data_IF_489430713309
#
_entry.id   IF_489430713309
#
_cell.length_a   1.000
_cell.length_b   1.000
_cell.length_c   1.000
_cell.angle_alpha   90.00
_cell.angle_beta   90.00
_cell.angle_gamma   90.00
#
_symmetry.space_group_name_H-M   'P 1'
#
loop_
_entity.id
_entity.type
_entity.pdbx_description
1 polymer ?
#
# COMPACT_ATOMS: atom_id res chain seq x y z
N UNK A 1 7.76 5.13 3.44
CA UNK A 1 8.53 6.15 2.67
C UNK A 1 8.20 5.97 1.21
N UNK A 2 7.29 6.79 0.55
CA UNK A 2 7.07 7.11 -0.39
C UNK A 2 7.90 7.91 -1.72
N UNK A 3 8.33 6.99 -2.31
CA UNK A 3 9.47 7.54 -3.34
C UNK A 3 8.91 7.92 -4.57
N UNK A 4 7.77 6.84 -5.17
CA UNK A 4 6.99 6.86 -6.66
C UNK A 4 7.00 8.22 -6.77
N UNK A 5 6.61 9.01 -5.93
CA UNK A 5 5.61 10.86 -6.05
C UNK A 5 5.86 11.25 -5.03
N UNK A 6 5.36 12.78 -5.30
CA UNK A 6 5.40 13.57 -4.00
C UNK A 6 4.24 14.39 -4.17
N UNK A 7 3.64 15.48 -3.26
CA UNK A 7 2.93 16.61 -3.51
C UNK A 7 3.10 17.65 -4.35
N UNK A 8 2.08 17.91 -5.13
CA UNK A 8 2.36 19.45 -6.51
C UNK A 8 2.75 20.64 -5.18
N UNK A 9 2.61 20.44 -4.01
CA UNK A 9 3.02 20.93 -2.80
C UNK A 9 4.49 21.22 -2.60
N UNK A 10 5.04 20.16 -3.22
CA UNK A 10 6.96 19.73 -3.08
C UNK A 10 7.33 20.77 -3.99
N UNK A 11 8.24 21.03 -2.82
CA UNK A 11 9.57 22.53 -4.00
C UNK A 11 10.18 21.78 -5.43
N UNK A 12 10.31 20.46 -5.32
CA UNK A 12 10.54 20.09 -6.59
C UNK A 12 9.72 20.16 -7.74
N UNK A 13 8.04 19.77 -7.69
CA UNK A 13 7.44 20.06 -8.33
C UNK A 13 6.96 21.25 -8.75
N UNK A 14 7.20 22.31 -7.54
CA UNK A 14 6.73 23.62 -7.64
C UNK A 14 7.46 24.32 -8.91
N UNK A 15 9.46 23.89 -8.53
CA UNK A 15 9.91 24.23 -9.47
C UNK A 15 10.27 23.88 -10.58
N UNK A 16 9.91 22.44 -10.66
CA UNK A 16 9.80 21.57 -12.25
C UNK A 16 8.41 22.16 -12.98
N UNK A 17 6.81 22.42 -12.46
CA UNK A 17 6.38 23.06 -13.18
C UNK A 17 6.43 24.08 -13.87
N UNK A 18 7.76 25.32 -13.84
CA UNK A 18 7.78 26.13 -14.44
C UNK A 18 8.28 26.28 -15.78
N UNK A 19 8.24 27.44 -16.56
CA UNK A 19 8.13 27.13 -18.36
C UNK A 19 9.53 26.99 -18.20
N UNK A 20 10.31 27.94 -17.15
CA UNK A 20 11.83 27.82 -17.52
C UNK A 20 12.76 27.14 -17.27
N UNK A 21 13.46 26.39 -17.98
CA UNK A 21 14.08 25.28 -18.08
C UNK A 21 14.86 25.07 -16.33
N UNK A 22 15.31 24.25 -15.62
CA UNK A 22 15.81 24.79 -14.42
C UNK A 22 16.03 23.18 -14.08
N UNK A 23 17.34 22.97 -12.77
CA UNK A 23 17.58 21.35 -12.33
C UNK A 23 16.49 20.36 -12.05
N UNK A 24 15.03 21.05 -11.87
CA UNK A 24 13.95 19.97 -11.48
C UNK A 24 13.39 19.78 -12.78
N UNK A 25 13.36 20.45 -13.89
CA UNK A 25 12.59 19.93 -15.11
C UNK A 25 12.09 18.64 -15.62
N UNK A 26 13.47 17.88 -15.59
CA UNK A 26 13.01 15.96 -15.45
C UNK A 26 12.85 15.66 -14.47
N UNK A 27 12.77 16.74 -13.49
CA UNK A 27 12.32 15.22 -12.12
C UNK A 27 11.10 14.98 -12.24
N UNK A 28 9.97 14.82 -12.52
CA UNK A 28 8.51 14.78 -13.21
C UNK A 28 8.70 13.83 -14.40
N UNK A 29 7.48 12.94 -14.51
CA UNK A 29 7.38 12.45 -15.90
C UNK A 29 6.54 13.38 -16.41
N UNK A 30 6.71 14.50 -17.45
CA UNK A 30 6.33 15.16 -18.12
C UNK A 30 6.38 15.10 -20.11
N UNK A 31 5.11 15.42 -20.48
CA UNK A 31 5.03 15.18 -22.13
C UNK A 31 4.60 15.74 -22.73
N UNK A 32 4.78 16.46 -23.96
CA UNK A 32 4.10 17.25 -25.05
C UNK A 32 3.20 16.42 -25.37
N UNK A 33 1.71 16.99 -25.49
CA UNK A 33 0.78 16.88 -25.96
C UNK A 33 -0.87 17.98 -26.39
N UNK A 34 -1.43 17.62 -26.50
CA UNK A 34 -2.68 18.48 -26.28
C UNK A 34 -3.59 18.68 -25.40
N UNK A 35 -4.09 19.57 -24.73
CA UNK A 35 -4.93 19.24 -23.42
C UNK A 35 -5.71 18.29 -23.11
N UNK A 36 -6.91 18.69 -24.32
CA UNK A 36 -7.87 17.52 -24.70
C UNK A 36 -7.42 15.87 -25.00
N UNK A 37 -6.21 15.35 -25.24
CA UNK A 37 -5.99 14.18 -25.71
C UNK A 37 -4.43 13.87 -24.83
N UNK A 38 -4.49 13.43 -23.85
CA UNK A 38 -3.61 12.38 -23.28
C UNK A 38 -2.85 11.68 -23.81
N UNK A 39 -1.40 10.97 -23.34
CA UNK A 39 -0.48 10.97 -24.48
C UNK A 39 -0.58 9.42 -25.01
N UNK A 40 -1.74 8.86 -24.01
CA UNK A 40 -1.95 6.96 -24.03
C UNK A 40 -2.57 7.06 -22.57
N UNK A 41 -3.42 6.13 -22.68
CA UNK A 41 -4.38 5.43 -21.83
C UNK A 41 -4.28 5.35 -20.56
N UNK A 42 -3.62 5.71 -20.53
CA UNK A 42 -3.43 5.10 -18.76
C UNK A 42 -4.15 5.77 -17.94
N UNK A 43 -4.75 5.39 -16.63
CA UNK A 43 -5.64 5.24 -15.68
C UNK A 43 -4.72 5.61 -14.49
N UNK A 44 -5.53 6.72 -13.66
CA UNK A 44 -5.24 6.64 -12.49
C UNK A 44 -6.21 5.65 -11.39
N UNK A 45 -5.05 5.12 -10.55
CA UNK A 45 -6.47 4.06 -9.30
C UNK A 45 -6.95 4.86 -8.33
N UNK A 46 -7.61 6.50 -8.13
CA UNK A 46 -8.41 7.14 -7.79
C UNK A 46 -9.01 7.73 -9.12
N UNK A 47 -9.10 7.60 -9.92
CA UNK A 47 -10.08 7.47 -11.18
C UNK A 47 -9.55 9.05 -11.84
N UNK A 48 -9.94 8.76 -13.48
CA UNK A 48 -9.18 9.65 -14.58
C UNK A 48 -8.52 8.91 -15.08
N UNK A 49 -7.98 9.97 -16.20
CA UNK A 49 -6.60 9.43 -16.81
C UNK A 49 -5.31 9.64 -15.79
N UNK A 50 -4.57 8.90 -15.89
CA UNK A 50 -2.93 9.41 -15.40
C UNK A 50 -2.40 11.01 -15.85
N UNK A 51 -3.40 11.20 -16.22
CA UNK A 51 -2.46 12.22 -17.11
C UNK A 51 -3.11 14.12 -16.35
N UNK A 52 -2.56 14.86 -16.59
CA UNK A 52 -3.06 16.10 -16.02
C UNK A 52 -2.25 17.04 -16.68
N UNK A 53 -2.99 17.77 -17.45
CA UNK A 53 -2.24 18.95 -17.90
C UNK A 53 -2.12 20.46 -17.28
N UNK A 54 -0.84 20.87 -17.62
CA UNK A 54 -0.34 22.02 -16.51
C UNK A 54 -0.59 23.29 -17.94
N UNK A 55 -0.98 24.16 -16.98
CA UNK A 55 -1.56 25.62 -18.41
C UNK A 55 0.07 26.09 -18.68
N UNK A 56 0.95 26.84 -17.39
CA UNK A 56 1.87 27.13 -17.71
C UNK A 56 2.74 26.54 -18.63
N UNK A 57 3.31 25.27 -18.42
CA UNK A 57 4.09 24.42 -18.68
C UNK A 57 3.22 23.73 -20.55
N UNK A 58 2.62 23.79 -20.63
CA UNK A 58 1.88 23.24 -22.03
C UNK A 58 2.24 21.83 -21.90
N UNK A 59 2.09 20.90 -20.77
CA UNK A 59 2.55 19.69 -21.20
C UNK A 59 1.55 18.70 -20.25
N UNK A 60 1.56 17.33 -20.58
CA UNK A 60 1.20 16.74 -19.60
C UNK A 60 2.36 16.04 -18.18
N UNK A 61 1.71 15.93 -16.84
CA UNK A 61 2.45 14.92 -15.97
C UNK A 61 1.48 14.16 -15.43
N UNK A 62 2.66 12.67 -15.40
CA UNK A 62 1.70 12.10 -14.56
C UNK A 62 1.50 11.85 -13.36
N UNK A 63 0.55 11.10 -12.96
CA UNK A 63 0.32 10.80 -12.04
C UNK A 63 -0.83 9.48 -11.83
N UNK A 64 -0.26 8.66 -11.50
CA UNK A 64 -0.93 7.12 -10.86
C UNK A 64 -2.08 7.37 -9.61
N UNK A 65 -1.64 8.02 -8.90
CA UNK A 65 -3.01 8.39 -7.82
C UNK A 65 -3.30 9.97 -7.98
N UNK A 66 -3.34 10.65 -7.39
CA UNK A 66 -4.19 11.57 -7.16
C UNK A 66 -3.53 12.69 -7.93
N UNK A 67 -4.41 13.74 -9.04
CA UNK A 67 -3.15 14.77 -9.69
C UNK A 67 -2.31 15.52 -8.57
N UNK A 68 -2.59 15.54 -7.47
CA UNK A 68 -2.18 16.39 -6.00
C UNK A 68 -0.36 15.52 -6.00
N UNK A 69 -0.66 14.50 -6.30
CA UNK A 69 0.47 13.03 -6.41
C UNK A 69 1.40 12.94 -7.96
N UNK A 70 2.30 14.14 -8.18
CA UNK A 70 3.00 13.67 -9.24
C UNK A 70 3.76 12.71 -9.51
N UNK A 71 4.14 11.67 -10.27
CA UNK A 71 4.95 11.20 -10.36
C UNK A 71 6.36 11.01 -10.55
N UNK A 72 7.54 10.74 -9.34
CA UNK A 72 8.89 11.42 -9.93
C UNK A 72 8.91 10.58 -11.14
N UNK A 73 10.08 10.96 -12.04
CA UNK A 73 10.76 10.42 -13.31
C UNK A 73 12.25 9.68 -12.39
N UNK A 74 11.91 8.25 -12.56
CA UNK A 74 13.20 7.52 -12.33
C UNK A 74 14.02 7.23 -13.27
N UNK A 75 13.60 7.56 -14.78
CA UNK A 75 15.04 7.59 -15.52
C UNK A 75 15.59 8.72 -15.46
N UNK A 76 15.49 9.57 -14.87
CA UNK A 76 16.40 10.34 -14.58
C UNK A 76 17.27 9.80 -13.06
N UNK A 77 18.56 10.10 -13.01
CA UNK A 77 19.87 9.32 -12.10
C UNK A 77 19.73 10.43 -11.23
N UNK A 78 19.60 11.77 -11.14
CA UNK A 78 19.50 12.48 -9.73
C UNK A 78 18.16 12.09 -9.00
N UNK A 79 17.60 11.99 -9.89
CA UNK A 79 16.24 11.72 -9.03
C UNK A 79 16.61 9.97 -7.78
N UNK A 80 17.02 9.58 -8.67
CA UNK A 80 17.29 7.86 -8.47
C UNK A 80 18.55 8.30 -6.98
N UNK A 81 19.46 8.75 -7.33
CA UNK A 81 20.47 9.61 -6.22
C UNK A 81 19.72 10.24 -5.05
N UNK A 82 18.89 11.48 -5.71
CA UNK A 82 18.69 11.72 -4.22
C UNK A 82 17.18 11.11 -3.62
N UNK A 83 16.82 9.82 -4.04
CA UNK A 83 15.93 9.06 -3.30
C UNK A 83 16.48 8.37 -2.63
N UNK A 84 17.64 8.09 -2.72
CA UNK A 84 18.74 7.04 -1.89
C UNK A 84 19.66 7.74 -0.62
N UNK A 85 19.30 9.07 -1.44
CA UNK A 85 20.04 10.33 -0.31
C UNK A 85 18.92 10.24 1.24
N UNK A 86 17.60 10.71 1.05
CA UNK A 86 16.49 10.62 1.34
C UNK A 86 16.34 9.24 2.31
N UNK A 87 16.73 7.85 1.72
CA UNK A 87 16.65 7.01 2.45
C UNK A 87 17.69 6.85 3.58
N UNK A 88 18.58 7.65 3.85
CA UNK A 88 20.37 7.31 4.07
C UNK A 88 19.83 8.19 4.99
N UNK A 89 19.20 9.57 4.68
CA UNK A 89 19.08 10.88 5.96
C UNK A 89 18.25 9.85 7.22
N UNK A 90 17.21 9.56 7.31
CA UNK A 90 16.28 8.78 7.89
C UNK A 90 17.18 7.36 8.72
N UNK A 91 17.73 6.87 7.24
CA UNK A 91 19.23 5.60 8.58
C UNK A 91 19.67 6.48 9.21
N UNK A 92 20.14 7.72 8.79
CA UNK A 92 21.23 8.42 9.86
C UNK A 92 20.83 9.19 10.97
N UNK A 93 19.39 8.94 10.84
CA UNK A 93 18.77 9.48 12.00
C UNK A 93 18.27 8.35 12.83
N UNK A 94 18.22 6.76 12.63
CA UNK A 94 18.03 5.76 13.08
C UNK A 94 17.08 4.93 13.40
N UNK A 95 16.76 5.17 12.29
CA UNK A 95 14.90 4.28 11.81
C UNK A 95 15.67 2.59 11.73
N UNK A 96 15.32 1.39 12.07
CA UNK A 96 15.10 0.15 12.01
C UNK A 96 14.90 -0.07 10.02
N UNK A 97 14.58 0.58 9.49
CA UNK A 97 14.05 -0.08 8.35
C UNK A 97 12.61 1.08 7.73
N UNK A 98 12.19 0.30 6.26
CA UNK A 98 11.27 1.13 5.67
C UNK A 98 10.09 -0.12 5.12
N UNK A 99 8.72 0.54 5.37
CA UNK A 99 7.64 0.00 4.69
C UNK A 99 8.28 0.72 2.84
N UNK A 100 8.40 0.73 2.18
CA UNK A 100 7.92 1.02 0.86
C UNK A 100 6.78 1.22 0.28
N UNK A 101 6.15 2.18 0.07
CA UNK A 101 4.86 2.59 -0.76
C UNK A 101 5.00 2.52 -2.46
N UNK A 102 3.79 1.17 -2.77
CA UNK A 102 4.15 0.66 -4.05
C UNK A 102 5.57 0.56 -4.81
N UNK A 103 5.86 0.30 -4.44
CA UNK A 103 7.70 -0.19 -4.76
C UNK A 103 7.90 -0.49 -6.04
N UNK A 104 6.56 -1.09 -7.16
CA UNK A 104 6.78 -1.17 -8.01
C UNK A 104 6.36 -0.27 -9.17
N UNK A 105 6.05 1.08 -8.53
CA UNK A 105 5.41 2.33 -9.56
C UNK A 105 6.62 3.22 -10.12
N UNK A 106 7.75 3.12 -9.42
CA UNK A 106 9.14 3.71 -9.68
C UNK A 106 8.97 4.01 -11.00
N UNK A 107 9.56 3.22 -12.10
CA UNK A 107 9.36 3.57 -13.51
C UNK A 107 8.50 3.21 -14.22
N UNK A 108 8.18 3.93 -15.32
CA UNK A 108 7.21 3.89 -15.89
C UNK A 108 7.83 3.61 -17.37
N UNK A 109 7.23 2.91 -18.47
CA UNK A 109 7.68 2.46 -19.89
C UNK A 109 7.55 3.63 -20.33
N UNK A 110 9.26 4.25 -20.67
CA UNK A 110 9.45 5.67 -21.56
C UNK A 110 9.18 5.45 -22.85
N UNK A 111 8.77 4.54 -23.30
CA UNK A 111 8.16 4.99 -24.81
C UNK A 111 6.38 5.09 -24.91
N UNK A 112 6.31 5.68 -23.23
CA UNK A 112 4.54 5.50 -22.99
C UNK A 112 3.68 4.66 -24.05
N UNK A 113 3.85 3.47 -24.18
CA UNK A 113 2.67 2.65 -25.12
C UNK A 113 1.75 2.51 -23.85
N UNK A 114 0.60 2.23 -25.05
CA UNK A 114 -0.96 1.77 -24.52
C UNK A 114 -0.87 0.27 -23.60
N UNK A 115 -1.63 0.46 -22.15
CA UNK A 115 -1.79 -0.49 -21.82
C UNK A 115 -2.64 -1.30 -22.86
N UNK A 116 -2.88 -2.64 -23.05
CA UNK A 116 -3.49 -3.66 -23.61
C UNK A 116 -5.40 -3.41 -22.63
N UNK A 117 -6.20 -3.66 -23.01
CA UNK A 117 -7.47 -3.70 -22.13
C UNK A 117 -7.47 -5.20 -21.67
N UNK A 118 -8.03 -5.23 -20.20
CA UNK A 118 -8.42 -6.62 -20.09
C UNK A 118 -9.72 -7.18 -20.01
N UNK A 119 -10.66 -8.47 -20.56
CA UNK A 119 -11.63 -8.84 -20.00
C UNK A 119 -12.34 -8.54 -18.49
N UNK A 120 -13.17 -7.71 -18.86
CA UNK A 120 -13.94 -7.31 -17.21
C UNK A 120 -14.26 -8.86 -16.13
N UNK A 121 -14.01 -10.24 -16.81
CA UNK A 121 -14.25 -11.04 -16.26
C UNK A 121 -12.79 -12.21 -15.52
N UNK A 122 -11.94 -11.27 -15.96
CA UNK A 122 -10.52 -11.38 -15.72
C UNK A 122 -10.30 -10.39 -14.16
N UNK A 123 -10.82 -9.66 -14.17
CA UNK A 123 -11.07 -8.10 -12.85
C UNK A 123 -10.46 -9.11 -12.09
N UNK A 124 -9.43 -9.34 -11.16
CA UNK A 124 -9.68 -9.12 -9.44
C UNK A 124 -8.96 -7.66 -8.94
N UNK A 125 -9.55 -7.56 -8.34
CA UNK A 125 -9.48 -6.15 -7.13
C UNK A 125 -8.29 -6.42 -6.16
N UNK A 126 -6.98 -5.78 -7.08
CA UNK A 126 -6.15 -6.11 -6.03
C UNK A 126 -5.42 -4.41 -5.86
N UNK A 127 -5.79 -3.83 -4.63
CA UNK A 127 -4.86 -2.62 -4.45
C UNK A 127 -6.15 -1.43 -5.13
N UNK A 128 -7.74 -1.65 -5.69
CA UNK A 128 -8.62 -1.09 -6.26
C UNK A 128 -9.53 -2.38 -6.02
N UNK A 129 -10.76 -1.41 -5.74
CA UNK A 129 -12.19 -2.39 -6.23
C UNK A 129 -13.06 -2.50 -7.34
N UNK A 130 -13.29 -3.70 -7.31
CA UNK A 130 -14.04 -4.57 -8.61
C UNK A 130 -14.20 -3.87 -9.87
N UNK A 131 -15.13 -2.61 -9.56
CA UNK A 131 -15.44 -1.95 -10.06
C UNK A 131 -14.74 -0.61 -11.24
N UNK A 132 -13.38 -0.27 -10.80
CA UNK A 132 -12.92 0.35 -11.29
C UNK A 132 -11.95 0.41 -12.87
N UNK A 133 -12.48 1.45 -13.01
CA UNK A 133 -12.01 1.30 -14.81
C UNK A 133 -10.58 0.90 -14.64
N UNK A 134 -9.55 1.57 -13.88
CA UNK A 134 -8.31 0.72 -13.20
C UNK A 134 -8.03 -0.30 -14.08
N UNK A 135 -9.20 -1.51 -13.20
CA UNK A 135 -8.98 -2.91 -13.32
C UNK A 135 -9.05 -3.48 -14.87
N UNK A 136 -9.38 -2.74 -15.83
CA UNK A 136 -9.75 -2.89 -17.35
C UNK A 136 -8.58 -2.90 -17.83
N UNK A 137 -7.75 -2.46 -17.93
CA UNK A 137 -6.43 -2.52 -18.40
C UNK A 137 -5.35 -3.87 -17.85
N UNK A 138 -4.34 -4.73 -18.12
CA UNK A 138 -3.52 -5.12 -18.30
C UNK A 138 -2.11 -3.88 -17.92
N UNK A 139 -1.98 -3.82 -16.51
CA UNK A 139 -0.61 -2.93 -16.60
C UNK A 139 0.46 -3.21 -16.97
N UNK A 140 0.81 -3.08 -18.11
CA UNK A 140 2.06 -3.82 -18.27
C UNK A 140 3.55 -2.68 -18.39
N UNK A 141 2.98 -1.27 -19.09
CA UNK A 141 3.54 -0.14 -19.07
C UNK A 141 3.89 1.04 -18.28
N UNK A 142 2.67 1.15 -17.21
CA UNK A 142 2.50 2.37 -16.73
C UNK A 142 3.09 2.15 -14.88
N UNK A 143 3.80 1.15 -14.68
CA UNK A 143 4.63 0.54 -13.96
C UNK A 143 5.03 -0.43 -13.68
N UNK A 144 5.85 -0.99 -12.90
CA UNK A 144 6.32 -2.50 -12.86
C UNK A 144 7.74 -2.85 -14.00
N UNK A 145 8.38 -1.62 -14.23
CA UNK A 145 9.02 -1.78 -15.51
C UNK A 145 10.54 -2.61 -14.85
N UNK A 146 11.36 -3.18 -15.79
CA UNK A 146 12.50 -3.82 -15.53
C UNK A 146 13.31 -3.35 -14.60
N UNK A 147 13.36 -1.84 -15.01
CA UNK A 147 15.08 -0.88 -14.52
C UNK A 147 14.64 -1.08 -12.67
N UNK A 148 13.43 -1.29 -12.56
CA UNK A 148 13.14 -1.08 -11.12
C UNK A 148 14.15 -2.21 -10.42
N UNK A 149 14.52 -3.10 -10.52
CA UNK A 149 15.03 -4.63 -10.01
C UNK A 149 16.48 -3.97 -9.95
N UNK A 150 17.02 -3.11 -10.56
CA UNK A 150 19.11 -2.74 -10.44
C UNK A 150 18.67 -1.61 -9.50
N UNK A 151 17.38 -0.89 -9.32
CA UNK A 151 17.33 0.78 -8.32
C UNK A 151 17.41 -0.58 -7.16
N UNK A 152 16.28 -1.12 -6.94
CA UNK A 152 16.06 -2.25 -5.19
C UNK A 152 17.20 -3.02 -5.07
N UNK A 153 18.27 -3.02 -5.66
CA UNK A 153 19.60 -3.24 -5.71
C UNK A 153 20.51 -2.15 -4.56
N UNK A 154 20.42 -0.98 -5.56
CA UNK A 154 21.05 -0.29 -5.08
C UNK A 154 20.11 -0.19 -3.49
N UNK A 155 19.41 0.45 -3.54
CA UNK A 155 18.48 0.59 -2.10
C UNK A 155 18.68 -0.60 -1.28
N UNK A 156 19.34 -2.02 -1.33
CA UNK A 156 19.85 -2.73 -0.36
C UNK A 156 21.24 -2.46 -0.05
N UNK A 157 22.02 -2.01 -1.13
CA UNK A 157 22.89 -1.77 -0.27
C UNK A 157 23.47 -0.46 0.16
N UNK A 158 22.31 -0.09 0.26
CA UNK A 158 22.44 1.56 1.26
C UNK A 158 21.88 1.09 2.52
N UNK A 159 20.89 0.30 2.74
CA UNK A 159 20.34 -0.50 3.55
C UNK A 159 21.46 -1.31 4.76
N UNK A 160 22.26 -2.27 3.80
CA UNK A 160 23.21 -3.18 4.39
C UNK A 160 24.23 -2.55 5.24
N UNK A 161 24.46 -1.47 4.85
CA UNK A 161 25.54 -0.09 6.21
C UNK A 161 25.02 -0.22 7.54
N UNK A 162 23.51 -0.20 7.82
CA UNK A 162 22.83 0.21 8.62
C UNK A 162 22.08 -1.03 9.52
N UNK A 163 22.12 -1.98 9.29
CA UNK A 163 21.19 -3.62 9.60
C UNK A 163 20.11 -3.17 9.66
N UNK A 164 19.37 -2.09 8.57
CA UNK A 164 18.25 -1.76 8.37
C UNK A 164 17.35 -2.74 7.21
N UNK A 165 15.90 -2.74 7.69
CA UNK A 165 14.93 -3.66 6.77
C UNK A 165 14.06 -2.98 5.97
N UNK A 166 13.74 -3.84 4.89
CA UNK A 166 12.75 -3.37 3.64
C UNK A 166 11.42 -4.16 3.82
N UNK A 167 10.31 -3.26 3.94
CA UNK A 167 9.14 -4.09 3.57
C UNK A 167 8.85 -3.31 1.83
N UNK A 168 8.51 -4.07 0.57
CA UNK A 168 7.80 -3.63 -0.55
C UNK A 168 6.51 -4.05 -0.67
N UNK A 169 5.95 -2.67 -0.53
CA UNK A 169 4.56 -3.03 -1.04
C UNK A 169 4.43 -2.85 -2.81
N UNK A 170 3.27 -4.08 -2.92
CA UNK A 170 3.10 -4.48 -4.09
C UNK A 170 1.98 -4.25 -4.72
N UNK A 171 1.78 -3.59 -6.10
CA UNK A 171 0.17 -3.74 -6.83
C UNK A 171 0.47 -3.82 -7.93
N UNK A 172 0.35 -5.12 -8.50
CA UNK A 172 0.69 -5.60 -10.26
C UNK A 172 -0.34 -6.73 -10.67
N UNK A 173 -0.24 -6.66 -11.58
CA UNK A 173 -1.20 -8.23 -12.14
C UNK A 173 -0.79 -9.28 -12.12
N UNK A 174 0.00 -9.45 -11.65
CA UNK A 174 1.31 -11.15 -11.25
C UNK A 174 1.63 -10.64 -9.65
N UNK A 175 1.36 -10.17 -8.65
CA UNK A 175 1.59 -9.82 -7.86
C UNK A 175 2.38 -10.67 -6.61
N UNK A 176 2.16 -12.05 -6.98
CA UNK A 176 2.91 -12.96 -6.12
C UNK A 176 4.67 -13.04 -7.01
N UNK A 177 4.45 -12.90 -8.04
CA UNK A 177 5.50 -13.18 -8.82
C UNK A 177 6.65 -11.65 -8.71
N UNK A 178 5.79 -11.09 -8.90
CA UNK A 178 6.70 -9.62 -8.79
C UNK A 178 7.44 -9.82 -7.69
N UNK A 179 6.60 -10.23 -6.10
CA UNK A 179 7.45 -10.51 -4.99
C UNK A 179 8.40 -11.60 -4.97
N UNK A 180 8.07 -12.29 -5.69
CA UNK A 180 8.88 -13.51 -6.18
C UNK A 180 10.96 -12.71 -6.63
N UNK A 181 10.35 -11.90 -7.44
CA UNK A 181 11.52 -11.12 -8.28
C UNK A 181 12.03 -10.31 -7.29
N UNK A 182 10.90 -9.11 -6.56
CA UNK A 182 11.51 -7.63 -5.58
C UNK A 182 12.61 -8.12 -4.31
N UNK A 183 11.73 -9.29 -3.43
CA UNK A 183 12.11 -9.81 -2.21
C UNK A 183 13.03 -10.94 -2.13
N UNK A 184 14.17 -10.90 -1.79
CA UNK A 184 15.73 -12.13 -1.94
C UNK A 184 16.73 -11.18 -1.51
N UNK A 185 18.14 -12.07 -1.50
CA UNK A 185 19.28 -11.50 -1.25
C UNK A 185 19.96 -10.40 -1.87
N UNK A 186 19.40 -10.12 -2.89
CA UNK A 186 19.70 -9.40 -3.60
C UNK A 186 19.37 -7.83 -4.45
N UNK A 187 17.69 -7.76 -3.27
CA UNK A 187 17.13 -6.83 -3.47
C UNK A 187 16.17 -6.52 -2.03
N UNK A 188 14.69 -6.17 -1.79
CA UNK A 188 14.37 -5.74 -0.94
C UNK A 188 14.18 -7.32 -0.32
N UNK A 189 14.16 -6.92 1.21
CA UNK A 189 14.46 -8.23 2.39
C UNK A 189 12.96 -9.08 2.15
N UNK A 190 12.02 -8.46 2.21
CA UNK A 190 10.35 -8.57 1.60
C UNK A 190 9.81 -7.47 1.17
N UNK A 191 8.56 -8.34 0.97
CA UNK A 191 7.51 -7.81 0.38
C UNK A 191 6.07 -8.47 0.43
N UNK A 192 4.82 -7.80 0.69
CA UNK A 192 3.31 -8.28 0.49
C UNK A 192 3.13 -7.54 -0.45
N UNK A 193 1.84 -8.38 -0.66
CA UNK A 193 0.83 -7.74 -1.73
C UNK A 193 -0.19 -7.79 -1.45
N UNK A 194 -1.75 -7.25 -2.74
CA UNK A 194 -2.70 -7.79 -1.85
C UNK A 194 -3.56 -8.74 -2.44
N UNK A 195 -2.51 -9.53 -2.18
CA UNK A 195 -3.61 -11.22 -2.80
C UNK A 195 -4.23 -11.47 -1.32
N UNK A 196 -4.06 -11.33 -0.35
CA UNK A 196 -4.80 -11.36 1.11
C UNK A 196 -5.87 -10.13 1.08
N UNK A 197 -5.51 -9.46 1.17
CA UNK A 197 -6.50 -7.91 0.94
C UNK A 197 -7.52 -7.72 0.35
N UNK A 198 -7.29 -8.20 -1.22
CA UNK A 198 -8.47 -8.42 -2.12
C UNK A 198 -9.76 -8.27 -1.30
N UNK A 199 -10.69 -7.55 -1.69
CA UNK A 199 -11.68 -8.38 -1.40
C UNK A 199 -12.59 -9.91 -2.05
N UNK A 200 -12.23 -10.07 -2.90
CA UNK A 200 -12.11 -11.71 -3.30
C UNK A 200 -11.84 -12.82 -3.10
N UNK A 201 -10.79 -12.15 -1.58
CA UNK A 201 -9.46 -13.74 -0.97
C UNK A 201 -10.66 -14.57 -0.27
N UNK A 202 -10.17 -15.18 -0.73
CA UNK A 202 -11.14 -16.85 -0.23
C UNK A 202 -9.97 -17.11 1.19
N UNK A 203 -10.78 -17.06 2.20
CA UNK A 203 -9.67 -18.09 3.82
C UNK A 203 -9.23 -19.08 3.36
N UNK A 204 -10.05 -19.82 2.81
CA UNK A 204 -9.95 -21.23 2.78
C UNK A 204 -8.52 -21.56 2.16
N UNK A 205 -7.91 -21.04 0.74
CA UNK A 205 -6.90 -20.98 0.05
C UNK A 205 -5.52 -20.50 0.82
N UNK A 206 -5.51 -20.07 1.89
CA UNK A 206 -4.24 -19.18 2.75
C UNK A 206 -3.27 -20.26 2.48
N UNK A 207 -3.16 -21.43 2.85
CA UNK A 207 -1.82 -22.20 3.00
C UNK A 207 -2.03 -22.57 1.66
N UNK A 208 -2.42 -22.86 0.25
CA UNK A 208 -2.21 -23.04 -1.16
C UNK A 208 -1.92 -22.06 -1.44
N UNK A 209 -1.76 -20.99 -1.16
CA UNK A 209 -1.63 -19.61 -1.95
C UNK A 209 0.19 -19.73 -1.18
N UNK A 210 0.46 -19.57 -0.50
CA UNK A 210 1.07 -19.92 1.02
C UNK A 210 2.48 -20.90 0.32
N UNK A 211 1.89 -22.09 -0.07
CA UNK A 211 2.98 -22.91 -0.37
C UNK A 211 3.12 -22.82 -2.02
N UNK A 212 2.09 -22.75 -2.89
CA UNK A 212 2.44 -21.87 -4.32
C UNK A 212 3.66 -20.82 -4.17
N UNK A 213 3.48 -19.88 -3.39
CA UNK A 213 4.64 -18.59 -3.44
C UNK A 213 6.02 -19.35 -2.95
N UNK A 214 6.09 -20.24 -2.18
CA UNK A 214 7.43 -20.51 -2.11
C UNK A 214 7.81 -21.91 -3.24
N UNK A 215 6.84 -22.32 -3.59
CA UNK A 215 7.21 -23.39 -4.69
C UNK A 215 7.68 -23.00 -6.11
N UNK A 216 7.15 -21.84 -6.10
CA UNK A 216 7.45 -20.72 -7.62
C UNK A 216 8.51 -20.16 -7.22
N UNK A 217 8.92 -19.74 -6.10
CA UNK A 217 9.88 -18.39 -5.68
C UNK A 217 10.19 -19.17 -3.92
N UNK A 218 11.45 -20.43 -4.46
CA UNK A 218 12.26 -20.79 -3.23
C UNK A 218 13.19 -19.81 -2.61
N UNK A 219 14.11 -18.46 -3.14
CA UNK A 219 14.73 -17.68 -3.05
C UNK A 219 14.21 -16.67 -2.41
N UNK A 220 12.63 -16.43 -2.34
CA UNK A 220 11.96 -15.56 -2.29
C UNK A 220 11.40 -15.38 -0.85
N UNK A 221 11.72 -13.90 -0.02
CA UNK A 221 10.53 -13.85 1.61
C UNK A 221 9.91 -13.09 1.52
N UNK A 222 7.74 -13.48 1.47
CA UNK A 222 7.13 -12.42 1.65
C UNK A 222 6.57 -12.17 2.58
N UNK A 223 6.16 -11.27 3.02
CA UNK A 223 5.44 -10.57 3.97
C UNK A 223 4.04 -10.52 3.54
N UNK A 224 3.20 -11.21 4.81
CA UNK A 224 1.52 -11.76 4.86
C UNK A 224 1.05 -10.63 5.73
N UNK A 225 -0.10 -9.95 5.30
CA UNK A 225 -1.08 -9.04 5.84
C UNK A 225 -2.18 -9.49 5.50
N UNK A 226 -3.25 -9.19 6.43
CA UNK A 226 -5.07 -10.21 6.54
C UNK A 226 -5.32 -8.40 6.60
N UNK A 227 -4.95 -7.67 7.24
CA UNK A 227 -5.09 -6.05 6.81
C UNK A 227 -4.63 -4.85 7.25
N UNK A 228 -4.52 -3.83 6.13
CA UNK A 228 -3.53 -2.74 6.41
C UNK A 228 -4.77 -1.38 6.26
N UNK A 229 -4.45 -0.31 5.98
CA UNK A 229 -5.52 1.11 5.95
C UNK A 229 -5.74 1.13 4.56
N UNK A 230 -5.60 0.19 3.63
CA UNK A 230 -6.38 0.32 2.37
C UNK A 230 -7.26 -0.62 1.90
N UNK A 231 -7.13 -1.51 2.76
CA UNK A 231 -8.28 -2.82 2.61
C UNK A 231 -9.33 -2.48 3.72
N UNK A 232 -10.74 -3.05 3.39
CA UNK A 232 -11.51 -3.53 4.48
C UNK A 232 -10.65 -4.72 5.54
N UNK A 233 -10.79 -4.32 7.26
CA UNK A 233 -11.04 -4.85 7.89
C UNK A 233 -10.91 -6.56 7.71
N UNK A 234 -10.14 -7.41 8.05
CA UNK A 234 -10.46 -8.96 7.80
C UNK A 234 -11.54 -9.85 8.21
N UNK A 235 -11.67 -9.20 10.18
CA UNK A 235 -12.75 -9.36 10.28
C UNK A 235 -14.02 -9.25 10.25
N UNK A 236 -13.96 -8.21 9.00
CA UNK A 236 -15.62 -8.45 8.20
C UNK A 236 -15.34 -8.76 6.63
N UNK A 237 -13.96 -9.05 6.55
CA UNK A 237 -13.88 -8.99 4.97
C UNK A 237 -13.97 -10.59 4.62
N UNK A 238 -13.81 -11.72 5.86
CA UNK A 238 -14.77 -12.83 6.01
C UNK A 238 -15.39 -13.30 6.84
N UNK A 239 -15.89 -14.44 6.75
CA UNK A 239 -16.80 -15.28 7.70
C UNK A 239 -16.17 -16.32 8.81
N UNK A 240 -15.21 -15.88 9.72
CA UNK A 240 -14.33 -16.55 10.22
C UNK A 240 -14.18 -15.96 11.95
N UNK A 241 -14.11 -16.67 12.98
CA UNK A 241 -13.50 -15.90 14.01
C UNK A 241 -12.68 -14.91 13.93
N UNK A 242 -12.26 -13.63 14.63
CA UNK A 242 -10.64 -13.22 14.83
C UNK A 242 -9.67 -13.99 15.22
N UNK A 243 -10.13 -15.19 15.94
CA UNK A 243 -9.18 -15.94 16.98
C UNK A 243 -8.27 -16.80 15.92
N UNK A 244 -9.57 -17.41 14.77
CA UNK A 244 -8.73 -18.12 13.48
C UNK A 244 -8.06 -17.63 13.01
N UNK A 245 -8.67 -16.42 12.47
CA UNK A 245 -7.70 -15.42 11.53
C UNK A 245 -6.35 -15.24 11.98
N UNK A 246 -6.42 -14.90 13.29
CA UNK A 246 -4.89 -14.32 14.02
C UNK A 246 -4.26 -15.55 13.75
N UNK A 247 -4.91 -16.98 14.22
CA UNK A 247 -4.10 -18.24 14.62
C UNK A 247 -3.71 -18.62 12.89
N UNK A 248 -4.13 -18.17 12.05
CA UNK A 248 -3.81 -18.60 10.77
C UNK A 248 -2.41 -17.63 10.36
N UNK A 249 -3.03 -16.45 10.29
CA UNK A 249 -1.96 -15.45 10.40
C UNK A 249 -0.42 -15.91 11.03
N UNK A 250 -0.70 -15.77 12.20
CA UNK A 250 0.37 -16.56 12.74
C UNK A 250 1.20 -17.91 12.84
N UNK A 251 0.69 -18.49 12.20
CA UNK A 251 1.35 -19.79 11.15
C UNK A 251 1.94 -20.21 10.57
N UNK A 252 1.97 -18.59 9.67
CA UNK A 252 2.05 -18.56 8.15
C UNK A 252 3.83 -18.50 8.02
N UNK A 253 4.64 -19.41 7.38
CA UNK A 253 5.84 -19.16 6.87
C UNK A 253 6.10 -17.76 6.02
N UNK A 254 7.22 -16.67 6.85
CA UNK A 254 7.52 -14.93 6.24
C UNK A 254 7.33 -14.33 7.49
N UNK A 255 7.47 -12.97 6.78
CA UNK A 255 7.04 -12.25 8.19
C UNK A 255 5.68 -12.00 8.09
N UNK A 256 5.00 -10.88 8.60
CA UNK A 256 3.80 -10.34 9.34
C UNK A 256 3.63 -9.33 9.40
N UNK A 257 1.94 -8.97 8.95
CA UNK A 257 2.00 -7.38 9.53
C UNK A 257 0.85 -7.61 10.24
N UNK A 258 0.60 -7.21 11.20
CA UNK A 258 -0.67 -6.79 12.06
C UNK A 258 -0.79 -5.33 12.01
N UNK A 259 -2.34 -5.01 11.63
CA UNK A 259 -2.80 -3.63 11.52
C UNK A 259 -3.43 -3.45 12.86
N UNK A 260 -3.62 -2.19 13.43
CA UNK A 260 -4.07 -1.25 14.81
C UNK A 260 -5.64 -2.17 14.54
N UNK A 261 -5.56 -2.60 15.51
CA UNK A 261 -7.19 -3.13 15.80
C UNK A 261 -7.20 -4.70 15.57
N UNK A 262 -6.53 -5.05 14.31
CA UNK A 262 -7.03 -6.39 13.85
C UNK A 262 -6.36 -7.57 15.39
N UNK A 263 -5.76 -7.06 16.34
CA UNK A 263 -5.25 -7.51 17.91
C UNK A 263 -6.76 -7.62 18.54
N UNK A 264 -7.56 -7.20 18.58
CA UNK A 264 -8.57 -6.85 19.25
C UNK A 264 -9.98 -7.28 18.52
N UNK A 265 -9.60 -8.07 17.28
CA UNK A 265 -11.12 -8.30 16.52
C UNK A 265 -11.77 -6.89 16.27
N UNK A 266 -11.18 -6.05 15.74
CA UNK A 266 -12.57 -5.11 15.55
C UNK A 266 -12.85 -5.09 14.12
N UNK A 267 -14.06 -4.38 13.42
CA UNK A 267 -14.44 -5.28 12.65
C UNK A 267 -14.57 -3.75 12.03
N UNK A 268 -14.82 -3.83 10.34
CA UNK A 268 -15.28 -2.38 9.36
C UNK A 268 -16.16 -1.80 9.58
N UNK A 269 -16.10 -0.32 10.01
CA UNK A 269 -16.71 0.55 10.15
C UNK A 269 -17.31 1.39 9.23
N UNK A 270 -18.37 1.60 9.22
CA UNK A 270 -19.80 1.96 8.70
C UNK A 270 -19.29 3.74 8.83
N UNK A 271 -18.43 4.05 7.56
CA UNK A 271 -18.39 5.90 7.87
C UNK A 271 -19.87 6.44 6.57
N UNK A 272 -20.50 7.45 6.95
CA UNK A 272 -20.89 8.09 6.64
C UNK A 272 -20.75 9.26 5.65
N UNK A 273 -20.82 9.42 4.43
CA UNK A 273 -20.98 10.38 3.57
C UNK A 273 -20.46 11.69 3.95
N UNK A 274 -21.16 12.25 4.83
CA UNK A 274 -20.72 13.41 5.67
C UNK A 274 -19.31 13.91 6.39
N UNK A 275 -19.18 12.52 6.84
CA UNK A 275 -17.71 12.51 7.50
C UNK A 275 -16.55 11.67 6.92
N UNK A 276 -16.61 11.55 5.67
CA UNK A 276 -15.80 10.94 4.71
C UNK A 276 -14.40 11.81 4.70
N UNK A 277 -13.76 11.43 4.06
CA UNK A 277 -12.15 12.05 4.12
C UNK A 277 -11.08 11.63 3.51
N UNK A 278 -11.36 10.21 2.88
CA UNK A 278 -10.48 9.92 1.70
C UNK A 278 -11.27 10.38 0.83
N UNK A 279 -10.15 10.73 -0.74
CA UNK A 279 -10.80 11.05 -1.63
C UNK A 279 -11.47 10.30 -2.60
N UNK A 280 -10.51 9.00 -2.37
CA UNK A 280 -10.71 8.15 -3.23
C UNK A 280 -12.32 7.19 -3.05
N UNK A 281 -12.49 7.25 -1.75
CA UNK A 281 -14.33 7.12 -1.04
C UNK A 281 -15.21 8.55 -1.74
N UNK A 282 -14.50 9.58 -1.84
CA UNK A 282 -14.94 10.64 -2.42
C UNK A 282 -15.42 10.35 -4.28
N UNK A 283 -14.68 9.87 -4.72
CA UNK A 283 -14.97 9.86 -6.35
C UNK A 283 -15.44 8.52 -6.56
N UNK A 284 -15.94 7.35 -5.98
CA UNK A 284 -16.69 6.11 -6.90
C UNK A 284 -17.75 6.11 -5.52
N UNK A 285 -18.43 7.21 -4.30
CA UNK A 285 -19.50 6.88 -3.42
C UNK A 285 -20.69 6.62 -4.94
N UNK A 286 -21.70 5.93 -4.44
CA UNK A 286 -22.20 5.28 -3.00
C UNK A 286 -21.48 3.50 -3.56
N UNK A 287 -21.12 3.73 -4.62
CA UNK A 287 -20.45 1.64 -5.01
C UNK A 287 -19.33 1.58 -4.59
N UNK A 288 -18.04 2.36 -4.11
CA UNK A 288 -16.92 2.28 -3.09
C UNK A 288 -17.29 3.86 -2.59
N UNK A 289 -16.75 2.91 -1.20
CA UNK A 289 -17.06 3.92 -0.22
C UNK A 289 -15.05 4.15 0.50
N UNK A 290 -14.39 3.89 0.12
CA UNK A 290 -13.01 4.15 0.00
C UNK A 290 -12.68 3.67 1.34
N UNK A 291 -11.34 4.34 2.02
CA UNK A 291 -10.83 3.37 3.33
C UNK A 291 -11.03 3.73 4.64
N UNK A 292 -11.76 4.85 4.77
CA UNK A 292 -12.37 5.39 5.75
C UNK A 292 -12.38 4.60 6.85
N UNK A 293 -13.64 3.62 6.60
CA UNK A 293 -14.09 2.31 7.79
C UNK A 293 -12.77 1.90 8.55
N UNK A 294 -11.54 1.62 7.75
CA UNK A 294 -10.69 0.89 8.14
C UNK A 294 -9.75 1.50 8.95
N UNK A 295 -9.62 3.03 9.08
CA UNK A 295 -9.08 4.30 9.75
C UNK A 295 -9.54 5.18 10.96
N UNK A 296 -10.69 4.30 11.29
CA UNK A 296 -11.18 4.86 12.02
C UNK A 296 -10.81 4.70 13.36
N UNK A 297 -11.11 5.81 14.56
CA UNK A 297 -10.08 6.00 15.41
C UNK A 297 -10.09 4.58 16.81
N UNK A 298 -8.93 3.75 16.98
CA UNK A 298 -8.76 3.05 18.60
C UNK A 298 -9.44 3.30 19.74
N UNK A 299 -10.07 2.03 19.90
CA UNK A 299 -11.03 2.46 21.08
C UNK A 299 -10.08 1.85 22.37
N UNK A 300 -9.58 3.00 22.78
CA UNK A 300 -8.81 2.41 24.17
C UNK A 300 -9.66 2.04 25.45
N UNK A 301 -9.97 3.08 26.04
CA UNK A 301 -11.14 2.86 27.41
C UNK A 301 -12.29 3.12 26.53
N UNK A 302 -13.26 2.41 26.44
CA UNK A 302 -14.73 2.46 26.75
C UNK A 302 -15.90 3.60 27.76
N UNK A 303 -14.97 4.10 28.75
CA UNK A 303 -15.81 4.65 29.79
C UNK A 303 -15.46 5.94 29.65
N UNK A 304 -14.60 6.86 28.59
CA UNK A 304 -14.24 7.86 28.10
C UNK A 304 -14.43 8.44 26.84
N UNK A 305 -14.49 9.47 26.77
CA UNK A 305 -15.31 10.25 25.64
C UNK A 305 -14.43 9.84 24.34
N UNK A 306 -15.42 10.03 23.35
CA UNK A 306 -14.49 8.86 22.06
C UNK A 306 -14.17 7.36 22.25
N UNK A 307 -14.01 6.41 23.10
CA UNK A 307 -13.16 5.50 23.66
C UNK A 307 -11.79 5.52 24.59
N UNK A 308 -11.93 6.57 24.38
CA UNK A 308 -10.19 7.47 25.03
C UNK A 308 -9.06 7.49 23.95
N UNK A 309 -9.64 8.11 22.45
CA UNK A 309 -8.98 8.42 21.37
C UNK A 309 -8.95 9.89 21.73
N UNK A 310 -9.64 10.88 22.28
CA UNK A 310 -9.46 12.22 22.53
C UNK A 310 -10.57 12.55 22.73
N UNK A 311 -10.55 13.99 23.91
CA UNK A 311 -11.09 14.38 24.49
C UNK A 311 -11.97 15.52 23.43
N UNK A 312 -11.52 15.37 22.29
CA UNK A 312 -12.55 16.01 21.12
C UNK A 312 -12.54 15.30 20.33
N UNK A 313 -13.74 15.80 19.28
CA UNK A 313 -14.01 15.21 17.99
C UNK A 313 -12.66 15.34 17.47
N UNK A 314 -12.50 13.86 16.94
CA UNK A 314 -11.42 13.28 16.13
C UNK A 314 -12.14 13.46 14.78
N UNK A 315 -10.77 12.91 13.50
CA UNK A 315 -10.58 13.35 12.47
C UNK A 315 -11.40 12.57 11.41
N UNK A 316 -12.21 11.39 12.07
CA UNK A 316 -13.10 10.37 12.02
C UNK A 316 -13.87 10.06 12.94
N UNK A 317 -15.42 9.89 12.99
CA UNK A 317 -15.71 9.24 13.90
C UNK A 317 -15.23 7.85 14.78
N UNK A 318 -15.52 7.49 15.86
CA UNK A 318 -15.46 6.76 16.80
C UNK A 318 -16.64 5.72 16.28
N UNK A 319 -16.01 4.42 15.94
CA UNK A 319 -17.43 3.22 15.90
C UNK A 319 -17.93 2.81 17.75
N UNK A 320 -18.79 2.95 17.84
CA UNK A 320 -19.29 2.69 19.25
C UNK A 320 -19.88 1.14 19.75
N UNK A 321 -19.63 0.33 18.61
CA UNK A 321 -19.79 -0.63 18.22
C UNK A 321 -17.92 -1.54 19.04
N UNK A 322 -17.13 -0.57 19.24
CA UNK A 322 -15.90 -1.35 19.51
C UNK A 322 -15.68 -0.74 20.62
N UNK A 323 -16.39 -0.65 22.01
CA UNK A 323 -16.53 -0.67 23.30
C UNK A 323 -16.39 -1.94 24.03
N UNK A 324 -17.46 -2.87 23.58
CA UNK A 324 -16.61 -4.19 24.20
C UNK A 324 -15.42 -4.53 23.82
N UNK A 325 -14.90 -4.14 22.63
CA UNK A 325 -13.86 -4.04 22.40
C UNK A 325 -12.65 -3.93 22.43
N UNK A 326 -12.73 -2.59 23.88
CA UNK A 326 -11.76 -1.83 23.93
C UNK A 326 -10.40 -2.28 24.89
N UNK A 327 -9.26 -1.52 24.25
CA UNK A 327 -8.26 -2.15 24.60
C UNK A 327 -8.14 -2.35 26.78
N UNK A 328 -9.03 -1.50 27.43
CA UNK A 328 -9.12 -1.46 28.62
C UNK A 328 -10.11 -2.69 29.10
N UNK A 329 -10.82 -3.52 28.56
CA UNK A 329 -11.25 -4.53 28.48
C UNK A 329 -10.84 -6.04 28.40
N UNK A 330 -10.76 -5.64 27.04
CA UNK A 330 -9.93 -6.88 26.63
C UNK A 330 -8.17 -7.08 27.70
N UNK A 331 -7.70 -6.06 27.97
CA UNK A 331 -6.53 -5.85 29.10
C UNK A 331 -7.29 -7.21 30.21
N UNK A 332 -8.20 -6.82 30.75
CA UNK A 332 -8.75 -7.59 32.08
C UNK A 332 -8.77 -8.95 31.75
N UNK A 333 -9.78 -9.06 30.72
CA UNK A 333 -10.41 -10.37 30.34
C UNK A 333 -8.91 -11.56 30.05
N UNK A 334 -8.65 -12.52 30.72
CA UNK A 334 -7.88 -13.65 29.90
C UNK A 334 -7.78 -14.45 28.55
N UNK A 335 -9.59 -14.23 28.60
CA UNK A 335 -10.00 -15.06 27.24
C UNK A 335 -10.07 -13.86 26.04
N UNK A 336 -9.48 -12.53 26.14
CA UNK A 336 -9.85 -11.69 25.33
C UNK A 336 -9.01 -11.94 23.79
N UNK A 337 -9.38 -11.27 22.86
CA UNK A 337 -8.71 -11.59 21.28
C UNK A 337 -7.51 -10.55 21.64
N UNK A 338 -7.05 -9.46 22.03
CA UNK A 338 -5.48 -9.14 23.17
C UNK A 338 -5.05 -9.68 23.21
N UNK A 339 -5.08 -10.58 24.26
CA UNK A 339 -4.30 -11.41 25.18
C UNK A 339 -3.86 -12.78 24.57
N UNK A 340 -5.15 -13.47 23.89
CA UNK A 340 -4.84 -13.91 22.96
C UNK A 340 -3.52 -14.15 21.64
N UNK A 341 -3.44 -12.60 21.05
CA UNK A 341 -2.75 -12.44 20.22
C UNK A 341 -1.43 -12.35 20.41
N UNK A 342 -1.40 -11.74 21.76
CA UNK A 342 -0.04 -12.14 22.75
C UNK A 342 1.00 -13.01 23.04
N UNK A 343 -0.48 -14.20 23.45
CA UNK A 343 -0.22 -15.50 23.35
C UNK A 343 0.52 -16.28 22.39
N UNK A 344 0.00 -16.14 21.19
CA UNK A 344 0.14 -16.42 19.79
C UNK A 344 1.92 -16.15 19.12
N UNK A 345 1.75 -14.73 19.83
CA UNK A 345 3.48 -13.84 19.44
C UNK A 345 4.46 -14.43 20.04
N UNK A 346 3.88 -14.86 21.39
CA UNK A 346 4.70 -15.79 21.91
C UNK A 346 5.18 -16.93 22.12
N UNK A 347 4.16 -17.97 21.60
CA UNK A 347 3.99 -19.08 20.58
C UNK A 347 5.08 -19.08 19.84
N UNK A 348 4.84 -17.92 18.36
CA UNK A 348 5.52 -17.96 17.42
C UNK A 348 6.93 -17.81 17.95
N UNK A 349 7.16 -16.88 18.50
CA UNK A 349 8.98 -16.87 18.89
C UNK A 349 9.38 -17.98 19.37
N UNK A 350 9.00 -19.24 19.97
CA UNK A 350 9.67 -20.06 20.22
C UNK A 350 9.26 -21.52 19.22
N UNK A 351 9.22 -20.84 17.89
CA UNK A 351 9.08 -21.89 17.27
C UNK A 351 7.58 -22.26 16.22
N UNK A 352 6.76 -21.66 16.84
CA UNK A 352 5.34 -22.38 16.55
C UNK A 352 5.25 -22.30 15.13
N UNK A 353 5.48 -21.64 14.51
CA UNK A 353 5.44 -21.33 13.19
C UNK A 353 6.32 -21.48 11.79
N UNK A 354 6.89 -22.10 12.29
CA UNK A 354 8.26 -22.82 11.82
C UNK A 354 8.80 -24.24 11.65
N UNK A 355 7.94 -24.91 11.48
CA UNK A 355 7.80 -26.36 11.54
C UNK A 355 7.20 -26.68 9.56
#
# INVERSE_FOLDING_TARGET
MVLSHTSDEHEWFKNSKKQDANKYSDWYVWTDGNPNTPPNNWLSVFGGSSWKWHDERNQFYLHNFLTSQPDLNFHNEEVQQQMLDEIEYWLKFGVDGFRFDVINFLYHDSALRDNPAKDPKLVRPLGFNKDNPYGLQIHKYDNTQPETLEYLSRIRKVLDKYDAISVGEIVSENPLNVVGEYANDQRLHMAYCFEFLSEDFNFSDTNKIVDQFFHNNPNSWPCWSFSNHDSMRIASRVNKPSREIMQKLMELKGNICIYQGEELGLQETEVQFKDLQDPFGKNFWPEFKGRDGCRTPMPWNSNEINLGFSEKKSWLPVNPDYAPKSVEQQKQNPDSMLNYTKELIEQRKRGFATQ
#
